data_IF_133135801443
#
_entry.id   IF_133135801443
#
_cell.length_a   1.000
_cell.length_b   1.000
_cell.length_c   1.000
_cell.angle_alpha   90.00
_cell.angle_beta   90.00
_cell.angle_gamma   90.00
#
_symmetry.space_group_name_H-M   'P 1'
#
loop_
_entity.id
_entity.type
_entity.pdbx_description
1 polymer ?
#
# COMPACT_ATOMS: atom_id res chain seq x y z
N UNK A 1 -16.91 3.75 16.91
CA UNK A 1 -17.15 4.19 15.46
C UNK A 1 -18.53 4.00 15.40
N UNK A 2 -19.40 4.50 14.15
CA UNK A 2 -20.30 4.00 13.54
C UNK A 2 -20.26 3.21 12.44
N UNK A 3 -21.06 2.27 13.03
CA UNK A 3 -20.60 0.68 12.00
C UNK A 3 -21.37 0.82 10.66
N UNK A 4 -22.49 1.78 10.66
CA UNK A 4 -23.67 2.28 9.66
C UNK A 4 -22.99 3.03 8.38
N UNK A 5 -21.65 3.74 8.52
CA UNK A 5 -20.65 4.19 7.63
C UNK A 5 -20.19 3.01 6.70
N UNK A 6 -19.94 2.17 7.42
CA UNK A 6 -19.02 1.23 6.37
C UNK A 6 -19.86 0.68 5.33
N UNK A 7 -21.21 0.40 5.37
CA UNK A 7 -22.25 -0.09 4.59
C UNK A 7 -21.75 0.22 3.28
N UNK A 8 -21.82 -0.67 2.42
CA UNK A 8 -21.28 -0.95 0.91
C UNK A 8 -22.63 0.05 -0.11
N UNK A 9 -22.40 1.55 -0.68
CA UNK A 9 -23.41 2.19 -0.66
C UNK A 9 -23.75 1.83 -2.63
N UNK A 10 -24.38 1.32 -3.01
CA UNK A 10 -24.50 1.24 -4.45
C UNK A 10 -24.94 2.71 -4.63
N UNK A 11 -24.15 3.30 -5.80
CA UNK A 11 -24.48 4.72 -6.70
C UNK A 11 -24.47 4.15 -8.20
N UNK A 12 -25.25 4.96 -9.17
CA UNK A 12 -25.66 4.83 -9.99
C UNK A 12 -24.38 5.25 -10.94
N UNK A 13 -23.96 4.54 -12.13
CA UNK A 13 -23.06 5.00 -12.87
C UNK A 13 -22.65 6.30 -13.28
N UNK A 14 -23.64 7.03 -13.65
CA UNK A 14 -22.99 8.74 -13.77
C UNK A 14 -22.75 9.07 -12.38
N UNK A 15 -23.21 8.94 -11.16
CA UNK A 15 -22.95 9.27 -9.66
C UNK A 15 -21.23 9.40 -9.99
N UNK A 16 -20.77 7.66 -10.04
CA UNK A 16 -19.46 6.98 -9.93
C UNK A 16 -18.57 8.02 -11.12
N UNK A 17 -18.69 8.07 -12.45
CA UNK A 17 -18.41 8.86 -13.41
C UNK A 17 -18.06 10.43 -12.82
N UNK A 18 -19.04 10.99 -12.65
CA UNK A 18 -18.83 12.60 -12.43
C UNK A 18 -17.98 12.60 -10.86
N UNK A 19 -18.35 11.75 -9.71
CA UNK A 19 -17.33 11.64 -8.64
C UNK A 19 -16.04 11.52 -9.24
N UNK A 20 -15.55 10.43 -9.80
CA UNK A 20 -14.33 10.00 -10.39
C UNK A 20 -13.38 11.98 -10.92
N UNK A 21 -14.47 11.97 -11.68
CA UNK A 21 -14.03 13.27 -12.44
C UNK A 21 -13.78 14.30 -11.24
N UNK A 22 -14.76 14.70 -10.45
CA UNK A 22 -14.43 15.53 -9.71
C UNK A 22 -13.69 15.52 -8.60
N UNK A 23 -13.33 13.89 -7.83
CA UNK A 23 -11.96 13.64 -7.12
C UNK A 23 -10.99 13.91 -8.05
N UNK A 24 -10.73 13.51 -9.12
CA UNK A 24 -9.45 13.65 -9.90
C UNK A 24 -9.21 15.08 -10.09
N UNK A 25 -9.95 16.03 -10.51
CA UNK A 25 -9.42 17.14 -10.87
C UNK A 25 -9.71 17.44 -9.45
N UNK A 26 -10.15 17.40 -8.32
CA UNK A 26 -9.62 17.80 -6.80
C UNK A 26 -8.31 17.65 -6.24
N UNK A 27 -7.64 16.32 -6.91
CA UNK A 27 -6.56 16.15 -6.77
C UNK A 27 -5.22 16.79 -7.79
N UNK A 28 -5.89 17.00 -8.51
CA UNK A 28 -4.98 17.47 -9.63
C UNK A 28 -4.66 19.28 -8.97
N UNK A 29 -5.54 19.86 -8.53
CA UNK A 29 -5.27 21.32 -8.16
C UNK A 29 -4.96 20.89 -6.60
N UNK A 30 -5.08 20.03 -5.76
CA UNK A 30 -4.39 19.84 -4.49
C UNK A 30 -2.73 19.79 -4.59
N UNK A 31 -2.20 18.71 -5.55
CA UNK A 31 -0.82 18.74 -6.09
C UNK A 31 0.20 19.91 -6.62
N UNK A 32 -1.13 21.04 -7.26
CA UNK A 32 -0.50 22.32 -7.47
C UNK A 32 -0.65 23.91 -6.63
N UNK A 33 -1.75 23.26 -5.46
CA UNK A 33 -2.00 24.74 -4.57
C UNK A 33 -1.52 24.09 -2.97
N UNK A 34 -1.83 22.83 -2.47
CA UNK A 34 -1.57 22.50 -1.56
C UNK A 34 -0.06 23.18 -0.49
N UNK A 35 0.70 23.76 -1.31
CA UNK A 35 1.53 24.34 -0.84
C UNK A 35 3.04 23.10 -0.47
N UNK A 36 2.85 22.14 -0.57
CA UNK A 36 3.61 20.91 -0.51
C UNK A 36 4.87 21.20 -1.65
N UNK A 37 6.05 20.63 -1.24
CA UNK A 37 7.56 20.61 -2.27
C UNK A 37 7.11 18.39 -2.42
N UNK A 38 6.92 18.84 -3.76
CA UNK A 38 7.03 17.05 -3.90
C UNK A 38 8.10 16.76 -4.59
N UNK A 39 8.66 15.44 -4.19
CA UNK A 39 9.94 14.85 -4.83
C UNK A 39 9.92 14.85 -6.27
N UNK A 40 10.85 15.20 -7.19
CA UNK A 40 10.80 15.14 -8.30
C UNK A 40 12.23 14.58 -9.16
N UNK A 41 13.15 14.09 -7.70
CA UNK A 41 14.51 14.28 -8.21
C UNK A 41 14.80 12.85 -8.45
N UNK A 42 15.69 12.25 -9.47
CA UNK A 42 16.10 10.94 -9.39
C UNK A 42 17.89 10.83 -9.32
N UNK A 43 18.17 9.72 -8.79
CA UNK A 43 20.00 9.44 -8.67
C UNK A 43 19.51 7.87 -9.06
N UNK A 44 20.73 7.65 -10.06
CA UNK A 44 21.24 6.27 -10.21
C UNK A 44 21.52 6.04 -9.27
N UNK A 45 22.89 6.02 -8.97
CA UNK A 45 23.85 6.11 -7.42
C UNK A 45 22.77 5.76 -6.25
N UNK A 46 23.63 4.70 -5.55
CA UNK A 46 22.71 4.27 -4.80
C UNK A 46 23.34 4.85 -3.13
N UNK A 47 22.38 5.67 -2.51
CA UNK A 47 23.10 6.11 -1.38
C UNK A 47 23.32 4.86 -0.18
N UNK A 48 24.06 5.22 0.59
CA UNK A 48 25.37 4.10 0.91
C UNK A 48 24.69 3.86 2.06
N UNK A 49 23.92 3.65 2.87
CA UNK A 49 23.21 3.24 4.18
C UNK A 49 21.88 2.55 3.59
N UNK A 50 21.12 1.17 3.91
CA UNK A 50 20.36 0.97 3.13
C UNK A 50 19.33 0.93 5.21
N UNK A 51 18.14 1.98 4.77
CA UNK A 51 17.41 2.00 6.33
C UNK A 51 16.67 0.71 6.63
N UNK A 52 16.01 0.10 5.38
CA UNK A 52 15.13 -1.20 5.11
C UNK A 52 15.38 -1.60 4.08
N UNK A 53 15.15 -2.83 3.83
CA UNK A 53 14.72 -3.78 2.71
C UNK A 53 13.82 -4.97 2.77
N UNK A 54 12.90 -4.88 2.12
CA UNK A 54 11.49 -6.18 1.73
C UNK A 54 10.87 -6.64 0.85
N UNK A 55 10.91 -7.54 1.00
CA UNK A 55 10.64 -8.29 -0.36
C UNK A 55 9.25 -8.85 -0.19
N UNK A 56 8.52 -9.12 -1.57
CA UNK A 56 7.08 -9.40 -1.27
C UNK A 56 7.31 -10.76 -2.54
N UNK A 57 6.44 -11.82 -2.56
CA UNK A 57 6.33 -12.95 -3.76
C UNK A 57 5.44 -12.16 -4.68
N UNK A 58 6.19 -12.12 -6.00
CA UNK A 58 5.52 -11.17 -7.12
C UNK A 58 4.18 -12.48 -7.80
N UNK A 59 4.07 -13.72 -7.60
CA UNK A 59 2.54 -14.70 -8.00
C UNK A 59 2.63 -15.36 -6.85
N UNK A 60 1.15 -15.14 -6.52
CA UNK A 60 0.11 -16.19 -5.70
C UNK A 60 -0.89 -16.66 -6.55
N UNK A 61 -0.66 -17.81 -6.81
CA UNK A 61 -1.93 -18.91 -6.57
C UNK A 61 -3.17 -18.63 -6.17
N UNK A 62 -3.81 -17.44 -6.63
CA UNK A 62 -5.25 -17.72 -6.00
C UNK A 62 -6.40 -18.09 -6.20
N UNK A 63 -7.14 -18.53 -5.27
CA UNK A 63 -8.07 -19.69 -5.83
C UNK A 63 -9.01 -18.72 -6.90
N UNK A 64 -10.02 -19.63 -7.75
CA UNK A 64 -11.15 -19.47 -8.77
C UNK A 64 -10.53 -17.89 -9.51
N UNK A 65 -9.08 -17.93 -9.95
CA UNK A 65 -8.80 -16.87 -10.85
C UNK A 65 -7.00 -16.98 -11.58
N UNK A 66 -7.32 -17.17 -12.61
CA UNK A 66 -6.41 -17.05 -13.73
C UNK A 66 -5.09 -16.35 -13.34
N UNK A 67 -4.14 -17.18 -13.25
CA UNK A 67 -2.84 -17.23 -13.76
C UNK A 67 -2.22 -15.70 -14.94
N UNK A 68 -3.14 -15.99 -15.51
CA UNK A 68 -2.95 -14.44 -16.37
C UNK A 68 -3.07 -13.11 -15.87
N UNK A 69 -3.92 -12.90 -14.69
CA UNK A 69 -3.63 -11.39 -14.15
C UNK A 69 -2.38 -11.44 -13.09
N UNK A 70 -1.61 -12.28 -12.46
CA UNK A 70 -0.50 -12.18 -12.01
C UNK A 70 0.34 -12.09 -12.89
N UNK A 71 0.40 -12.59 -14.88
CA UNK A 71 1.34 -12.28 -14.92
C UNK A 71 1.89 -10.82 -15.42
N UNK A 72 -0.06 -10.43 -15.93
CA UNK A 72 -0.33 -9.07 -16.41
C UNK A 72 0.34 -8.00 -15.19
N UNK A 73 -0.02 -8.20 -13.95
CA UNK A 73 -0.10 -7.57 -12.93
C UNK A 73 2.31 -7.53 -12.73
N UNK A 74 2.97 -8.47 -13.08
CA UNK A 74 4.18 -8.04 -13.02
C UNK A 74 4.75 -7.11 -13.83
N UNK A 75 4.26 -7.31 -15.29
CA UNK A 75 4.27 -6.84 -16.59
C UNK A 75 3.95 -5.19 -15.86
N UNK A 76 2.70 -4.73 -15.50
CA UNK A 76 2.27 -3.59 -15.01
C UNK A 76 3.10 -2.73 -13.71
N UNK A 77 4.07 -3.88 -12.76
CA UNK A 77 4.37 -3.37 -11.74
C UNK A 77 6.03 -2.57 -12.55
N UNK A 78 6.49 -3.58 -13.36
CA UNK A 78 7.64 -3.32 -14.25
C UNK A 78 7.85 -2.03 -14.80
N UNK A 79 6.84 -1.44 -15.66
CA UNK A 79 5.99 -0.28 -15.89
C UNK A 79 6.35 1.01 -14.72
N UNK A 80 5.57 0.61 -13.62
CA UNK A 80 5.64 2.06 -12.68
C UNK A 80 6.59 1.68 -11.76
N UNK A 81 7.81 0.65 -11.86
CA UNK A 81 9.09 0.95 -10.79
C UNK A 81 9.50 2.06 -11.89
N UNK A 82 9.68 1.97 -13.34
CA UNK A 82 10.53 2.72 -14.25
C UNK A 82 10.50 4.16 -13.74
N UNK A 83 8.82 4.40 -13.28
CA UNK A 83 8.76 5.72 -12.53
C UNK A 83 9.09 6.25 -11.34
N UNK A 84 9.69 5.39 -10.33
CA UNK A 84 9.70 5.64 -8.91
C UNK A 84 11.32 5.00 -8.83
N UNK A 85 11.94 3.92 -9.47
CA UNK A 85 12.81 3.34 -8.86
C UNK A 85 14.42 4.78 -8.95
N UNK A 86 14.85 4.99 -7.50
CA UNK A 86 15.96 5.91 -7.49
C UNK A 86 15.39 7.33 -7.40
N UNK A 87 13.98 7.71 -6.90
CA UNK A 87 13.51 8.84 -6.98
C UNK A 87 14.52 9.43 -5.19
N UNK A 88 14.50 10.45 -4.85
CA UNK A 88 15.13 11.14 -3.62
C UNK A 88 14.43 11.86 -3.32
N UNK A 89 14.33 11.78 -1.81
CA UNK A 89 13.10 12.64 -0.67
C UNK A 89 14.10 13.03 -0.28
N UNK A 90 13.91 14.74 -0.42
CA UNK A 90 15.01 15.52 0.31
C UNK A 90 14.25 15.72 1.61
N UNK A 91 14.85 16.34 2.74
CA UNK A 91 14.04 17.20 3.96
C UNK A 91 13.37 17.92 3.69
N UNK A 92 12.14 17.74 4.42
CA UNK A 92 10.86 18.80 3.40
C UNK A 92 9.71 18.24 2.52
N UNK A 93 10.50 17.33 1.73
CA UNK A 93 9.75 16.92 0.14
C UNK A 93 8.63 15.70 0.81
N UNK A 94 8.05 15.57 -0.08
CA UNK A 94 6.66 14.71 -0.25
C UNK A 94 7.11 14.02 -1.12
N UNK A 95 6.70 12.89 -1.46
CA UNK A 95 6.92 11.51 -1.93
C UNK A 95 5.57 11.24 -2.33
N UNK A 96 4.82 11.13 -3.26
CA UNK A 96 3.59 10.91 -4.04
C UNK A 96 3.82 9.82 -5.12
N UNK A 97 3.15 9.03 -4.73
CA UNK A 97 2.76 7.54 -5.60
C UNK A 97 2.24 7.87 -7.45
N UNK A 98 0.72 8.38 -7.04
CA UNK A 98 0.26 8.64 -8.22
C UNK A 98 0.88 9.91 -9.03
N UNK A 99 1.47 11.19 -8.30
CA UNK A 99 2.02 12.16 -8.98
C UNK A 99 3.22 11.47 -10.18
N UNK A 100 3.89 10.49 -9.21
CA UNK A 100 5.10 9.88 -10.16
C UNK A 100 4.70 9.05 -11.32
N UNK A 101 4.20 8.25 -10.73
CA UNK A 101 3.55 7.35 -11.67
C UNK A 101 3.00 7.57 -13.04
N UNK A 102 1.51 8.56 -12.48
CA UNK A 102 0.84 8.95 -13.24
C UNK A 102 -0.25 8.21 -13.69
N UNK A 103 -1.46 8.97 -14.85
CA UNK A 103 -2.31 7.95 -15.42
C UNK A 103 -1.79 6.43 -15.76
N UNK A 104 -2.52 5.16 -15.71
CA UNK A 104 -1.81 3.88 -15.91
C UNK A 104 -3.07 3.73 -17.07
N UNK A 105 -2.02 4.13 -18.30
CA UNK A 105 -3.27 3.85 -19.76
C UNK A 105 -2.53 2.67 -20.63
N UNK A 106 -3.12 2.24 -21.77
CA UNK A 106 -2.53 1.43 -22.86
C UNK A 106 -1.53 1.95 -23.53
N UNK A 107 -1.99 3.38 -24.02
CA UNK A 107 -0.63 3.92 -24.80
C UNK A 107 0.72 4.00 -23.67
N UNK A 108 0.59 3.87 -22.52
CA UNK A 108 2.40 3.93 -21.73
C UNK A 108 2.37 2.44 -21.54
N UNK A 109 1.99 1.46 -22.31
CA UNK A 109 1.71 0.25 -21.71
C UNK A 109 1.32 -0.54 -21.14
N UNK A 110 0.08 -0.18 -20.18
CA UNK A 110 -0.32 -0.78 -18.61
C UNK A 110 -0.95 -1.60 -19.16
N UNK A 111 -1.05 -3.16 -19.25
CA UNK A 111 -1.50 -4.30 -19.43
C UNK A 111 -3.26 -4.23 -18.20
N UNK A 112 -4.53 -4.80 -18.80
CA UNK A 112 -5.28 -5.33 -17.95
C UNK A 112 -4.91 -6.20 -16.91
N UNK A 113 -5.19 -5.97 -15.54
CA UNK A 113 -5.31 -6.72 -14.36
C UNK A 113 -6.08 -6.70 -13.58
N UNK A 114 -5.88 -7.64 -12.49
CA UNK A 114 -6.72 -7.60 -11.31
C UNK A 114 -6.83 -6.11 -10.45
N UNK A 115 -8.33 -5.55 -10.25
CA UNK A 115 -8.91 -4.81 -9.66
C UNK A 115 -9.40 -5.06 -8.34
N UNK A 116 -9.71 -4.95 -7.36
CA UNK A 116 -10.54 -5.09 -6.13
C UNK A 116 -11.65 -4.06 -6.26
N UNK A 117 -12.86 -4.66 -6.35
CA UNK A 117 -13.93 -3.60 -6.75
C UNK A 117 -15.23 -4.19 -5.75
N UNK A 118 -15.95 -3.46 -5.08
CA UNK A 118 -16.68 -3.58 -3.74
C UNK A 118 -16.72 -5.34 -3.25
N UNK A 119 -15.73 -5.78 -2.59
CA UNK A 119 -15.44 -7.17 -2.23
C UNK A 119 -15.46 -8.23 -2.97
N UNK A 120 -15.89 -7.97 -4.32
CA UNK A 120 -14.84 -9.22 -5.24
C UNK A 120 -13.75 -8.22 -6.64
N UNK A 121 -13.33 -9.20 -7.74
CA UNK A 121 -12.18 -8.33 -8.57
C UNK A 121 -12.88 -8.21 -9.84
N UNK A 122 -12.54 -7.23 -10.08
CA UNK A 122 -12.69 -6.98 -11.88
C UNK A 122 -11.59 -6.76 -12.81
N UNK A 123 -11.38 -6.76 -14.21
CA UNK A 123 -10.55 -6.56 -14.93
C UNK A 123 -10.66 -5.05 -15.22
N UNK A 124 -9.06 -4.54 -14.89
CA UNK A 124 -8.69 -3.11 -15.25
C UNK A 124 -7.41 -2.39 -15.50
N UNK A 125 -7.08 -1.84 -16.40
CA UNK A 125 -5.57 -1.32 -16.94
C UNK A 125 -5.05 -1.01 -15.75
N UNK A 126 -3.64 -1.69 -15.78
CA UNK A 126 -2.76 -0.98 -14.38
C UNK A 126 -3.14 -1.79 -13.14
N UNK A 127 -4.04 -2.87 -13.43
CA UNK A 127 -4.31 -4.01 -12.45
C UNK A 127 -3.04 -4.28 -11.32
N UNK A 128 -3.24 -4.64 -10.39
CA UNK A 128 -2.19 -5.14 -9.31
C UNK A 128 -1.39 -4.34 -9.24
N UNK A 129 -1.31 -2.87 -9.03
CA UNK A 129 -0.40 -1.50 -8.82
C UNK A 129 -0.08 -1.79 -6.80
N UNK A 130 -1.49 -1.97 -6.63
CA UNK A 130 -1.58 -1.63 -5.34
C UNK A 130 -0.44 -2.38 -4.47
N UNK A 131 0.09 -3.72 -5.14
CA UNK A 131 1.08 -4.21 -4.56
C UNK A 131 2.42 -3.17 -3.91
N UNK A 132 2.67 -2.37 -4.91
CA UNK A 132 3.83 -2.18 -4.89
C UNK A 132 3.48 -0.44 -3.52
N UNK A 133 2.45 -0.48 -4.01
CA UNK A 133 2.36 1.11 -2.53
C UNK A 133 2.37 -0.18 -1.84
N UNK A 134 1.65 -1.10 -0.94
CA UNK A 134 1.83 -1.82 0.39
C UNK A 134 2.76 -2.36 0.55
N UNK A 135 4.41 -2.22 -0.55
CA UNK A 135 5.78 -2.94 -0.55
C UNK A 135 6.26 -1.36 0.01
N UNK A 136 5.89 -0.13 -0.68
CA UNK A 136 6.83 1.48 -0.42
C UNK A 136 5.98 1.66 1.22
N UNK A 137 4.57 1.60 1.67
CA UNK A 137 4.00 2.00 2.79
C UNK A 137 4.56 0.97 3.85
N UNK A 138 4.70 -0.30 3.81
CA UNK A 138 5.59 -1.17 4.99
C UNK A 138 6.86 -0.98 5.38
N UNK A 139 7.54 -0.90 4.04
CA UNK A 139 8.81 -0.52 4.21
C UNK A 139 9.38 1.37 5.24
N UNK A 140 8.50 2.02 4.78
CA UNK A 140 8.11 3.04 5.34
C UNK A 140 7.87 3.38 7.12
N UNK A 141 7.17 2.22 7.47
CA UNK A 141 6.69 2.16 8.75
C UNK A 141 8.13 2.12 9.77
N UNK A 142 9.17 1.24 9.08
CA UNK A 142 10.34 0.89 9.57
C UNK A 142 11.03 1.90 9.43
N UNK A 143 10.87 3.32 8.94
CA UNK A 143 11.92 4.41 9.08
C UNK A 143 11.55 6.09 9.81
N UNK A 144 12.47 6.88 9.95
CA UNK A 144 12.09 7.96 10.55
C UNK A 144 11.18 8.79 8.93
N UNK A 145 10.77 8.37 7.98
CA UNK A 145 9.59 8.78 7.25
C UNK A 145 8.16 8.95 7.32
N UNK A 146 7.43 10.07 7.55
CA UNK A 146 6.17 10.36 7.89
C UNK A 146 5.03 9.77 6.47
N UNK A 147 3.92 8.97 7.01
CA UNK A 147 2.90 8.58 6.11
C UNK A 147 2.49 9.75 5.99
N UNK A 148 1.91 10.82 5.38
CA UNK A 148 0.93 11.74 5.24
C UNK A 148 0.09 11.44 4.65
N UNK A 149 -0.37 10.47 3.73
CA UNK A 149 -1.90 10.17 3.29
C UNK A 149 -1.69 8.65 2.58
N UNK A 150 -2.46 8.04 3.35
CA UNK A 150 -2.57 6.42 3.48
C UNK A 150 -4.59 5.89 3.01
N UNK A 151 -4.58 5.10 1.78
CA UNK A 151 -5.83 4.58 2.02
C UNK A 151 -5.80 3.36 2.26
N UNK A 152 -7.01 2.59 2.57
CA UNK A 152 -6.96 0.84 2.75
C UNK A 152 -8.56 0.34 2.06
N UNK A 153 -8.17 -0.66 2.11
CA UNK A 153 -9.77 -1.76 1.55
C UNK A 153 -10.97 -1.68 2.36
N UNK A 154 -11.53 -1.49 1.73
CA UNK A 154 -12.88 -1.51 3.19
C UNK A 154 -13.44 -3.14 3.23
N UNK A 155 -12.75 -4.05 2.40
CA UNK A 155 -13.22 -5.12 1.84
C UNK A 155 -11.92 -6.04 2.15
N UNK A 156 -12.07 -7.00 3.69
CA UNK A 156 -11.01 -8.16 3.63
C UNK A 156 -11.91 -9.83 2.63
N UNK A 157 -10.79 -9.41 1.32
CA UNK A 157 -11.43 -10.46 0.05
C UNK A 157 -11.07 -11.41 0.11
N UNK A 158 -10.08 -11.96 0.82
CA UNK A 158 -9.18 -13.45 0.78
C UNK A 158 -9.27 -14.06 1.97
N UNK A 159 -9.06 -15.02 2.26
CA UNK A 159 -9.39 -15.73 3.82
C UNK A 159 -7.52 -15.84 4.12
N UNK A 160 -6.86 -15.22 4.64
CA UNK A 160 -5.79 -15.24 5.04
C UNK A 160 -5.17 -16.34 6.23
N UNK A 161 -4.66 -17.71 5.62
CA UNK A 161 -4.13 -18.81 6.68
C UNK A 161 -2.52 -18.30 6.11
N UNK A 162 -1.76 -17.71 7.30
CA UNK A 162 -0.79 -17.93 7.44
C UNK A 162 -0.01 -16.30 6.66
N UNK A 163 -0.07 -15.43 7.46
CA UNK A 163 0.11 -14.08 7.33
C UNK A 163 1.07 -13.57 7.77
N UNK A 164 2.59 -13.33 7.34
CA UNK A 164 3.94 -12.98 8.01
C UNK A 164 3.58 -11.26 8.41
N UNK A 165 2.19 -10.38 7.90
CA UNK A 165 2.36 -9.10 8.10
C UNK A 165 1.11 -8.77 9.18
N UNK A 166 0.47 -8.13 9.89
CA UNK A 166 -0.60 -7.45 10.34
C UNK A 166 -1.62 -7.12 9.41
N UNK A 167 -2.58 -7.17 9.82
CA UNK A 167 -4.09 -6.86 8.87
C UNK A 167 -3.78 -5.58 8.56
N UNK A 168 -4.37 -5.32 7.66
CA UNK A 168 -4.39 -3.20 7.18
C UNK A 168 -2.73 -2.92 6.97
N UNK A 169 -1.69 -3.68 6.88
CA UNK A 169 -0.21 -3.58 6.95
C UNK A 169 -0.32 -2.67 5.13
N UNK A 170 -1.04 -2.76 4.48
CA UNK A 170 -0.65 -2.06 2.97
C UNK A 170 -1.81 -0.94 2.67
N UNK A 171 -1.25 -0.10 1.98
CA UNK A 171 -1.48 1.20 1.16
C UNK A 171 -2.53 0.85 0.05
N UNK A 172 -3.73 0.74 0.15
CA UNK A 172 -5.00 1.03 -1.19
C UNK A 172 -4.36 2.43 -1.79
N UNK A 173 -4.10 2.11 -3.11
CA UNK A 173 -4.01 3.28 -4.62
C UNK A 173 -5.28 3.37 -5.52
N UNK A 174 -5.85 4.41 -6.11
CA UNK A 174 -6.68 4.59 -6.95
C UNK A 174 -6.40 5.41 -7.95
N UNK A 175 -6.22 5.36 -9.14
CA UNK A 175 -5.45 6.57 -9.97
C UNK A 175 -6.71 8.06 -9.58
N UNK A 176 -6.45 8.95 -9.64
CA UNK A 176 -4.88 9.58 -8.79
C UNK A 176 -5.91 10.07 -7.15
N UNK A 177 -6.90 10.22 -6.43
CA UNK A 177 -7.44 10.57 -6.04
C UNK A 177 -7.58 9.51 -4.20
N UNK A 178 -7.11 7.96 -4.40
CA UNK A 178 -6.70 8.04 -3.64
C UNK A 178 -4.66 7.72 -3.33
N UNK A 179 -4.21 7.98 -2.95
CA UNK A 179 -2.73 8.26 -2.83
C UNK A 179 -2.30 8.00 -1.67
N UNK A 180 -0.90 7.06 -1.90
CA UNK A 180 0.33 6.76 -0.94
C UNK A 180 1.23 8.35 -0.90
N UNK A 181 0.96 9.21 -0.13
CA UNK A 181 1.81 9.97 0.48
C UNK A 181 3.02 9.97 1.27
N UNK A 182 4.19 10.22 1.38
CA UNK A 182 5.30 10.08 2.46
C UNK A 182 5.88 11.25 2.37
N UNK A 183 5.70 12.33 3.61
CA UNK A 183 7.19 13.37 3.51
C UNK A 183 8.35 12.71 4.69
N UNK A 184 9.73 13.77 4.06
CA UNK A 184 10.60 13.46 4.68
C UNK A 184 10.61 14.79 5.67
N UNK A 185 10.27 14.41 7.26
CA UNK A 185 10.29 15.38 7.77
C UNK A 185 12.22 15.20 8.74
N UNK A 186 12.55 14.22 7.78
CA UNK A 186 14.31 14.39 8.52
C UNK A 186 15.53 15.58 7.88
N UNK A 187 15.98 15.34 8.65
CA UNK A 187 17.44 16.15 8.18
C UNK A 187 18.20 15.52 7.44
N UNK A 188 17.73 14.12 6.69
CA UNK A 188 18.69 13.33 5.73
C UNK A 188 18.07 13.33 4.53
N UNK A 189 18.48 12.83 3.19
CA UNK A 189 18.11 12.10 1.97
C UNK A 189 17.60 10.89 2.03
N UNK A 190 16.37 10.24 2.03
CA UNK A 190 16.38 9.37 1.61
C UNK A 190 15.90 9.24 0.08
N UNK A 191 16.46 8.04 -0.70
CA UNK A 191 16.25 7.23 -1.89
C UNK A 191 15.59 5.99 -1.62
N UNK A 192 14.09 5.91 -3.03
CA UNK A 192 14.15 4.58 -3.17
C UNK A 192 14.43 3.67 -3.93
N UNK A 193 15.08 2.66 -3.69
CA UNK A 193 15.44 1.43 -4.66
C UNK A 193 14.23 0.32 -4.97
N UNK A 194 14.10 0.16 -6.03
CA UNK A 194 12.54 -0.87 -6.45
C UNK A 194 13.61 -1.48 -7.58
N UNK A 195 13.39 -2.97 -7.18
CA UNK A 195 13.47 -3.80 -8.77
C UNK A 195 12.71 -5.11 -8.35
N UNK A 196 12.67 -5.71 -9.21
CA UNK A 196 11.79 -7.27 -9.45
C UNK A 196 12.99 -8.12 -9.91
N UNK A 197 12.69 -9.32 -9.03
CA UNK A 197 13.97 -10.81 -9.08
C UNK A 197 12.39 -11.56 -10.07
N UNK A 198 13.06 -12.67 -10.15
CA UNK A 198 12.31 -13.79 -10.57
C UNK A 198 10.94 -14.30 -9.62
N UNK A 199 11.09 -14.10 -8.40
CA UNK A 199 10.39 -14.30 -7.60
C UNK A 199 9.67 -13.36 -6.97
N UNK A 200 10.77 -12.20 -6.18
CA UNK A 200 10.13 -11.34 -5.49
C UNK A 200 10.18 -9.62 -6.11
N UNK A 201 9.33 -9.06 -5.50
CA UNK A 201 8.84 -7.37 -5.97
C UNK A 201 10.11 -6.79 -4.48
N UNK A 202 10.81 -6.24 -4.83
CA UNK A 202 11.79 -6.18 -3.92
C UNK A 202 12.19 -4.66 -3.44
N UNK A 203 12.17 -3.78 -2.32
CA UNK A 203 12.46 -2.18 -2.25
C UNK A 203 13.17 -2.18 -1.49
N UNK A 204 13.90 -1.07 -1.23
CA UNK A 204 14.82 -0.48 0.16
C UNK A 204 14.64 0.94 0.01
N UNK A 205 14.47 1.72 1.55
CA UNK A 205 14.96 2.85 1.46
C UNK A 205 16.05 2.64 2.09
N UNK A 206 16.89 4.05 1.50
CA UNK A 206 18.66 4.46 1.46
C UNK A 206 18.49 5.59 1.48
N UNK A 207 19.71 5.44 3.00
CA UNK A 207 19.59 6.95 2.91
C UNK A 207 21.55 7.18 3.15
N UNK A 208 21.47 8.39 3.81
CA UNK A 208 23.44 8.66 4.46
C UNK A 208 23.94 8.05 5.41
N UNK A 209 23.07 8.49 6.20
CA UNK A 209 23.70 7.62 7.59
C UNK A 209 22.56 7.02 7.93
N UNK A 210 23.44 5.55 8.56
CA UNK A 210 22.87 4.61 9.88
C UNK A 210 21.07 5.94 10.24
N UNK A 211 20.20 4.69 10.50
CA UNK A 211 19.13 4.91 11.54
C UNK A 211 19.45 5.06 12.68
N UNK A 212 19.16 6.11 13.33
CA UNK A 212 19.37 6.47 14.70
C UNK A 212 18.39 5.32 15.48
N UNK A 213 16.88 5.15 14.83
CA UNK A 213 15.67 4.38 15.29
C UNK A 213 15.49 3.07 14.90
N UNK A 214 15.40 2.05 15.39
CA UNK A 214 15.02 0.81 15.19
C UNK A 214 13.54 0.62 15.68
N UNK A 215 12.67 0.22 14.63
CA UNK A 215 11.43 0.44 14.33
C UNK A 215 10.28 -1.35 14.59
N UNK A 216 9.76 -1.42 15.71
CA UNK A 216 8.87 -2.59 15.42
C UNK A 216 7.65 -2.28 15.20
N UNK A 217 6.80 -2.78 14.25
CA UNK A 217 5.66 -3.07 13.92
C UNK A 217 4.94 -3.91 14.08
N UNK A 218 3.43 -3.66 14.83
CA UNK A 218 2.80 -4.82 15.30
C UNK A 218 1.48 -4.47 15.69
N UNK A 219 0.67 -5.55 15.85
CA UNK A 219 -0.99 -5.72 15.88
C UNK A 219 -1.60 -5.22 16.71
N UNK A 220 -2.27 -4.39 17.31
CA UNK A 220 -3.06 -4.58 18.72
C UNK A 220 -4.59 -4.64 18.33
N UNK A 221 -5.65 -4.61 19.38
CA UNK A 221 -7.04 -4.87 19.33
C UNK A 221 -7.27 -5.16 18.30
N UNK A 222 -6.92 -6.69 17.65
CA UNK A 222 -7.08 -7.74 16.95
C UNK A 222 -8.91 -7.72 17.19
N UNK A 223 -10.09 -7.48 16.57
CA UNK A 223 -11.26 -8.24 16.80
C UNK A 223 -11.89 -8.46 15.68
N UNK A 224 -13.23 -9.40 15.73
CA UNK A 224 -13.64 -9.83 14.53
C UNK A 224 -15.48 -9.86 15.15
N UNK A 225 -16.51 -9.07 14.87
CA UNK A 225 -17.72 -8.90 14.90
C UNK A 225 -18.25 -8.89 14.10
N UNK A 226 -19.72 -9.66 14.74
CA UNK A 226 -21.03 -9.47 13.68
C UNK A 226 -21.60 -8.09 13.27
N UNK A 227 -21.98 -8.20 12.00
CA UNK A 227 -22.49 -6.61 11.65
C UNK A 227 -23.62 -6.87 11.70
N UNK A 228 -25.00 -5.90 11.76
CA UNK A 228 -26.21 -6.16 11.94
C UNK A 228 -26.64 -5.96 11.19
N UNK A 229 -26.32 -6.11 9.65
CA UNK A 229 -27.36 -6.10 8.34
C UNK A 229 -26.26 -7.71 7.42
N UNK A 230 -25.64 -8.30 8.57
CA UNK A 230 -25.29 -9.79 8.05
C UNK A 230 -23.59 -9.86 7.47
N UNK A 231 -22.56 -10.91 7.89
CA UNK A 231 -21.30 -10.31 7.62
C UNK A 231 -20.88 -10.22 8.89
N UNK A 232 -19.12 -10.07 8.52
CA UNK A 232 -18.42 -10.00 10.01
C UNK A 232 -17.32 -8.65 9.58
N UNK A 233 -17.66 -7.69 10.74
CA UNK A 233 -16.14 -6.64 10.31
C UNK A 233 -14.88 -7.36 11.38
N UNK A 234 -13.93 -7.02 10.64
CA UNK A 234 -12.47 -7.44 11.01
C UNK A 234 -11.80 -5.98 11.60
N UNK A 235 -11.67 -5.75 12.50
CA UNK A 235 -10.82 -4.59 13.00
C UNK A 235 -9.49 -4.67 13.91
N UNK A 236 -8.52 -4.19 13.51
CA UNK A 236 -7.59 -3.87 14.06
C UNK A 236 -6.25 -2.78 14.54
N UNK A 237 -5.85 -2.33 15.28
CA UNK A 237 -4.87 -1.07 15.29
C UNK A 237 -3.22 -1.31 15.25
N UNK A 238 -2.72 -0.65 14.01
CA UNK A 238 -0.81 -0.58 13.96
C UNK A 238 -0.40 0.17 14.42
N UNK A 239 0.23 -0.14 15.38
CA UNK A 239 1.60 0.70 16.39
C UNK A 239 2.65 -0.05 15.79
N UNK A 240 4.30 1.11 16.01
CA UNK A 240 5.07 0.62 15.91
C UNK A 240 5.94 1.14 17.60
N UNK A 241 6.63 0.28 17.48
CA UNK A 241 7.81 0.67 18.86
C UNK A 241 9.33 1.29 18.12
N UNK A 242 9.46 2.02 19.25
CA UNK A 242 10.62 2.87 18.57
C UNK A 242 11.79 2.36 19.45
N UNK A 243 13.02 2.15 19.11
CA UNK A 243 13.95 1.62 19.82
C UNK A 243 15.00 2.52 19.39
N UNK A 244 16.40 2.83 20.16
CA UNK A 244 17.63 4.06 20.28
C UNK A 244 18.52 2.33 18.98
N UNK A 245 19.62 3.15 19.09
CA UNK A 245 20.86 2.09 18.67
C UNK A 245 21.29 1.02 19.65
N UNK A 246 20.87 1.86 21.31
CA UNK A 246 21.57 0.75 22.45
C UNK A 246 19.96 -0.22 22.58
N UNK A 247 19.19 -0.81 21.59
CA UNK A 247 17.71 -1.44 21.61
C UNK A 247 16.96 -1.08 22.83
N UNK A 248 17.71 0.19 23.87
CA UNK A 248 16.46 0.81 24.64
C UNK A 248 15.21 1.56 23.90
N UNK A 249 14.18 1.04 24.74
CA UNK A 249 12.82 1.25 24.26
C UNK A 249 12.61 2.81 24.65
N UNK A 250 12.31 3.53 23.49
CA UNK A 250 11.64 5.23 23.78
C UNK A 250 10.27 5.54 23.87
N UNK A 251 9.43 4.83 22.92
CA UNK A 251 8.45 5.23 22.48
C UNK A 251 7.01 3.90 22.07
N UNK A 252 5.98 4.15 22.03
CA UNK A 252 5.17 3.13 21.14
C UNK A 252 3.86 4.53 20.49
N UNK A 253 4.47 4.37 18.90
CA UNK A 253 3.34 5.14 18.65
C UNK A 253 2.30 4.60 17.54
N UNK A 254 1.29 5.14 17.34
CA UNK A 254 0.17 4.71 17.13
C UNK A 254 0.45 4.93 14.83
N UNK A 255 0.10 3.97 14.55
CA UNK A 255 0.10 4.17 12.80
C UNK A 255 -1.10 4.08 12.30
N UNK A 256 -1.67 3.52 12.93
CA UNK A 256 -3.48 3.61 11.29
C UNK A 256 -4.08 2.48 12.33
N UNK A 257 -5.24 2.58 12.05
CA UNK A 257 -6.80 1.69 12.50
C UNK A 257 -6.78 1.10 11.35
N UNK A 258 -7.34 0.10 11.06
CA UNK A 258 -8.31 -0.14 10.00
C UNK A 258 -9.60 -1.54 10.49
N UNK A 259 -10.44 -1.36 9.53
CA UNK A 259 -11.79 -2.25 9.70
C UNK A 259 -12.31 -2.45 8.68
N UNK A 260 -12.35 -3.96 7.85
CA UNK A 260 -12.73 -3.99 7.07
C UNK A 260 -13.91 -5.13 7.02
N UNK A 261 -14.85 -4.79 6.02
CA UNK A 261 -15.59 -6.18 6.24
C UNK A 261 -15.01 -7.12 5.16
N UNK A 262 -15.41 -8.50 6.20
CA UNK A 262 -15.34 -9.90 5.51
C UNK A 262 -15.87 -10.43 4.65
N UNK A 263 -15.41 -11.07 3.76
CA UNK A 263 -15.76 -11.79 2.86
C UNK A 263 -15.81 -13.03 2.61
N UNK A 264 -15.75 -13.66 3.85
CA UNK A 264 -15.63 -15.24 4.16
C UNK A 264 -15.65 -14.97 5.63
N UNK A 265 -16.08 -16.24 5.66
CA UNK A 265 -16.49 -16.36 7.33
C UNK A 265 -15.44 -16.85 8.01
N UNK A 266 -15.67 -16.32 9.32
CA UNK A 266 -13.82 -16.68 10.35
C UNK A 266 -13.78 -17.99 11.00
N UNK A 267 -15.11 -18.75 10.88
CA UNK A 267 -14.55 -20.35 11.17
C UNK A 267 -14.19 -20.98 10.67
N UNK A 268 -13.72 -20.72 8.97
CA UNK A 268 -13.16 -21.83 7.95
C UNK A 268 -12.32 -22.42 8.48
N UNK A 269 -12.22 -23.99 8.79
CA UNK A 269 -10.75 -24.87 9.23
C UNK A 269 -10.13 -24.64 7.80
N UNK A 270 -8.96 -24.05 8.07
CA UNK A 270 -8.11 -24.86 6.79
C UNK A 270 -7.98 -26.47 6.46
N UNK A 271 -8.66 -27.00 5.46
CA UNK A 271 -8.69 -27.89 5.35
C UNK A 271 -7.22 -28.48 4.89
N UNK A 272 -6.32 -29.16 5.29
CA UNK A 272 -5.17 -29.18 4.45
C UNK A 272 -5.27 -30.64 3.78
N UNK A 273 -6.00 -30.25 2.95
CA UNK A 273 -6.34 -32.00 1.99
C UNK A 273 -5.48 -31.32 0.99
N UNK A 274 -4.18 -31.56 1.23
CA UNK A 274 -2.61 -31.39 0.14
C UNK A 274 -1.81 -32.83 0.85
N UNK A 275 -2.14 -34.03 1.41
CA UNK A 275 -1.28 -35.38 1.43
C UNK A 275 -1.88 -36.40 0.83
N UNK A 276 -1.19 -36.28 -0.49
CA UNK A 276 -1.71 -37.83 -1.41
C UNK A 276 -0.61 -37.14 -2.37
#
# INVERSE_FOLDING_TARGET
MNIVNLRPKQRSKYRIILGTWYYSTKRYIQWLADGKTYAKRFQQEKLPCTAIQHRTILLRKLKDVDMWYQHNKVFNLKIAIKKLNGIVIRPGETFSYWRLIGKPTRKKGYVEGMVLHYGSFQTGIGGGLCQLSNLIYWMTLHTSLTVTERYRHSFDVFPDSKRTQPFGSGATCSYNYLDLQIKNDTDQLYQLHLYITDKHLVGEWRTVYPQLYQYEVYEKEHSIQPAYWGGYIRHNVIRRRVYNQQKQFIEDQYVTENHAIMMYEPLLACNNEDSK
#
